data_IF_422879336523
#
_entry.id   IF_422879336523
#
_cell.length_a   1.000
_cell.length_b   1.000
_cell.length_c   1.000
_cell.angle_alpha   90.00
_cell.angle_beta   90.00
_cell.angle_gamma   90.00
#
_symmetry.space_group_name_H-M   'P 1'
#
loop_
_entity.id
_entity.type
_entity.pdbx_description
1 polymer ?
#
# COMPACT_ATOMS: atom_id res chain seq x y z
N UNK A 1 62.90 40.69 -8.97
CA UNK A 1 62.28 40.60 -7.98
C UNK A 1 61.05 41.03 -8.25
N UNK A 2 60.53 42.28 -9.20
CA UNK A 2 59.31 42.48 -9.44
C UNK A 2 58.22 41.41 -9.97
N UNK A 3 59.06 40.37 -10.43
CA UNK A 3 57.99 39.09 -11.06
C UNK A 3 57.82 38.00 -9.99
N UNK A 4 58.06 37.85 -8.74
CA UNK A 4 58.40 37.34 -7.42
C UNK A 4 56.80 37.42 -6.92
N UNK A 5 57.15 39.08 -7.04
CA UNK A 5 55.50 39.87 -6.30
C UNK A 5 54.95 39.42 -7.05
N UNK A 6 54.37 39.64 -8.38
CA UNK A 6 53.01 39.30 -9.23
C UNK A 6 52.64 37.93 -8.88
N UNK A 7 53.89 36.53 -8.80
CA UNK A 7 53.93 35.53 -8.55
C UNK A 7 52.70 35.24 -7.60
N UNK A 8 53.83 35.86 -6.36
CA UNK A 8 53.00 35.88 -5.32
C UNK A 8 51.77 36.32 -4.41
N UNK A 9 51.09 37.28 -5.56
CA UNK A 9 50.24 37.84 -5.48
C UNK A 9 49.00 36.91 -6.64
N UNK A 10 49.35 36.25 -7.58
CA UNK A 10 48.39 35.51 -8.24
C UNK A 10 48.17 34.26 -7.62
N UNK A 11 49.33 33.86 -6.71
CA UNK A 11 48.93 32.84 -5.85
C UNK A 11 48.01 32.76 -4.66
N UNK A 12 48.14 34.32 -3.98
CA UNK A 12 47.02 34.53 -3.02
C UNK A 12 45.67 35.10 -3.35
N UNK A 13 45.69 35.62 -4.76
CA UNK A 13 44.14 35.65 -5.40
C UNK A 13 43.49 34.38 -5.62
N UNK A 14 44.38 33.25 -6.21
CA UNK A 14 44.05 31.61 -5.94
C UNK A 14 43.71 31.01 -5.01
N UNK A 15 44.08 31.22 -4.01
CA UNK A 15 44.21 30.84 -2.92
C UNK A 15 42.63 31.38 -1.77
N UNK A 16 43.21 32.61 -2.35
CA UNK A 16 41.10 32.99 -1.28
C UNK A 16 39.94 33.22 -2.13
N UNK A 17 40.59 32.63 -3.15
CA UNK A 17 39.31 32.56 -4.39
C UNK A 17 38.17 31.30 -4.25
N UNK A 18 38.95 30.19 -4.11
CA UNK A 18 38.31 28.76 -3.52
C UNK A 18 38.23 29.19 -2.38
N UNK A 19 37.94 29.87 -1.67
CA UNK A 19 37.16 29.71 -0.13
C UNK A 19 35.68 30.25 -0.66
N UNK A 20 35.51 31.62 -0.84
CA UNK A 20 34.56 31.85 -1.27
C UNK A 20 33.22 31.09 -1.89
N UNK A 21 33.53 30.36 -3.02
CA UNK A 21 32.86 29.71 -4.11
C UNK A 21 31.62 28.52 -3.31
N UNK A 22 32.32 27.85 -2.16
CA UNK A 22 32.41 26.59 -1.74
C UNK A 22 30.73 26.90 -0.33
N UNK A 23 30.75 28.12 0.17
CA UNK A 23 29.34 28.67 1.07
C UNK A 23 28.27 29.44 0.81
N UNK A 24 28.86 29.71 -1.05
CA UNK A 24 27.23 30.32 -1.53
C UNK A 24 26.46 29.69 -2.31
N UNK A 25 26.70 28.59 -2.94
CA UNK A 25 26.01 27.12 -3.50
C UNK A 25 25.78 25.91 -2.68
N UNK A 26 25.83 26.48 -1.02
CA UNK A 26 25.08 25.02 -0.58
C UNK A 26 24.01 26.17 0.30
N UNK A 27 23.68 27.63 0.25
CA UNK A 27 22.56 28.06 0.93
C UNK A 27 21.34 28.13 0.03
N UNK A 28 22.06 28.22 -1.38
CA UNK A 28 20.63 28.62 -2.88
C UNK A 28 20.19 27.15 -2.67
N UNK A 29 20.84 26.16 -2.67
CA UNK A 29 20.41 24.68 -2.67
C UNK A 29 19.42 24.11 -1.92
N UNK A 30 19.26 24.76 -0.97
CA UNK A 30 18.52 24.04 0.53
C UNK A 30 17.55 25.52 0.54
N UNK A 31 17.27 25.99 -0.42
CA UNK A 31 16.28 27.30 -0.61
C UNK A 31 14.90 27.04 -1.11
N UNK A 32 15.36 26.39 -2.26
CA UNK A 32 14.54 25.75 -3.37
C UNK A 32 13.74 24.20 -3.52
N UNK A 33 13.99 23.70 -2.47
CA UNK A 33 13.24 22.46 -2.18
C UNK A 33 12.02 22.96 -1.22
N UNK A 34 12.05 24.04 -0.51
CA UNK A 34 10.98 23.91 0.57
C UNK A 34 9.80 24.49 -0.10
N UNK A 35 9.22 24.95 -1.08
CA UNK A 35 8.01 24.98 -1.77
C UNK A 35 7.07 24.47 -2.48
N UNK A 36 7.50 23.10 -2.95
CA UNK A 36 6.65 22.63 -3.53
C UNK A 36 6.13 21.20 -3.30
N UNK A 37 5.89 20.72 -1.82
CA UNK A 37 4.66 19.69 -1.17
C UNK A 37 4.04 20.60 -0.72
N UNK A 38 2.94 21.78 -0.80
CA UNK A 38 2.26 22.68 -0.66
C UNK A 38 1.02 22.74 -1.78
N UNK A 39 0.67 22.10 -2.54
CA UNK A 39 -0.41 21.97 -3.27
C UNK A 39 -1.16 20.24 -3.32
N UNK A 40 -2.07 20.49 -2.48
CA UNK A 40 -3.80 19.78 -2.79
C UNK A 40 -3.49 18.55 -2.29
N UNK A 41 -3.44 18.98 -0.71
CA UNK A 41 -4.47 18.46 0.02
C UNK A 41 -6.13 18.62 -0.16
N UNK A 42 -6.52 19.46 -1.14
CA UNK A 42 -8.23 19.03 -0.92
C UNK A 42 -8.62 17.71 -0.48
N UNK A 43 -8.78 17.92 0.69
CA UNK A 43 -9.41 16.65 1.49
C UNK A 43 -11.29 17.36 0.81
N UNK A 44 -11.62 17.08 -0.08
CA UNK A 44 -12.62 17.21 -0.15
C UNK A 44 -13.89 16.63 0.58
N UNK A 45 -13.84 16.69 2.04
CA UNK A 45 -14.81 16.78 2.87
C UNK A 45 -16.43 16.70 2.15
N UNK A 46 -17.37 16.21 1.61
CA UNK A 46 -18.28 16.03 0.85
C UNK A 46 -18.32 14.30 0.70
N UNK A 47 -19.00 13.87 1.90
CA UNK A 47 -20.17 13.15 1.64
C UNK A 47 -20.00 12.40 2.90
N UNK A 48 -20.34 13.28 3.96
CA UNK A 48 -20.92 12.99 5.12
C UNK A 48 -22.59 13.66 5.04
N UNK A 49 -23.26 13.04 4.27
CA UNK A 49 -25.19 12.69 4.89
C UNK A 49 -25.68 11.38 4.98
N UNK A 50 -26.15 11.25 5.86
CA UNK A 50 -26.02 9.77 7.08
C UNK A 50 -27.31 9.02 5.80
N UNK A 51 -26.66 7.83 5.40
CA UNK A 51 -27.97 6.82 5.66
C UNK A 51 -28.18 6.02 6.38
N UNK A 52 -29.48 7.16 7.10
CA UNK A 52 -30.45 7.22 8.14
C UNK A 52 -31.75 6.76 7.12
N UNK A 53 -32.07 6.41 5.88
CA UNK A 53 -33.76 6.15 5.92
C UNK A 53 -33.24 5.36 4.65
N UNK A 54 -32.95 3.93 4.85
CA UNK A 54 -33.25 2.26 4.09
C UNK A 54 -33.86 1.57 5.53
N UNK A 55 -34.41 1.71 6.45
CA UNK A 55 -34.88 0.82 7.41
C UNK A 55 -36.18 1.45 8.34
N UNK A 56 -36.88 2.38 7.16
CA UNK A 56 -38.29 2.71 7.46
C UNK A 56 -38.95 2.02 6.24
N UNK A 57 -39.56 0.72 6.55
CA UNK A 57 -40.77 0.33 5.85
C UNK A 57 -40.38 -1.40 5.96
N UNK A 58 -40.43 -1.62 7.21
CA UNK A 58 -40.49 -3.30 7.99
C UNK A 58 -40.58 -2.98 9.24
N UNK A 59 -41.08 -2.17 9.80
CA UNK A 59 -41.64 -2.32 11.25
C UNK A 59 -43.63 -2.93 10.86
N UNK A 60 -43.50 -4.26 10.62
CA UNK A 60 -44.97 -4.25 10.75
C UNK A 60 -44.92 -5.66 11.62
N UNK A 61 -44.56 -5.22 13.17
CA UNK A 61 -44.78 -5.82 14.05
C UNK A 61 -45.91 -4.75 15.20
N UNK A 62 -46.27 -4.55 15.22
CA UNK A 62 -47.65 -4.07 16.48
C UNK A 62 -49.33 -4.38 15.64
N UNK A 63 -49.86 -5.52 15.82
CA UNK A 63 -51.62 -5.60 16.05
C UNK A 63 -51.38 -6.79 16.94
N UNK A 64 -50.69 -7.12 18.13
CA UNK A 64 -51.22 -7.98 19.29
C UNK A 64 -52.05 -6.82 20.20
N UNK A 65 -53.46 -7.09 19.98
CA UNK A 65 -54.12 -6.48 21.08
C UNK A 65 -55.28 -7.65 21.00
N UNK A 66 -55.58 -8.28 21.92
CA UNK A 66 -56.25 -8.08 23.36
C UNK A 66 -57.70 -8.17 22.65
N UNK A 67 -57.99 -9.89 22.63
CA UNK A 67 -59.37 -10.27 23.36
C UNK A 67 -59.35 -11.13 23.70
N UNK A 68 -58.62 -11.40 24.79
CA UNK A 68 -59.60 -12.71 26.19
C UNK A 68 -60.76 -11.76 26.57
N UNK A 69 -61.59 -12.66 26.02
CA UNK A 69 -62.84 -12.89 27.52
C UNK A 69 -63.66 -14.47 27.35
N UNK A 70 -62.88 -15.00 28.40
CA UNK A 70 -63.25 -16.04 29.12
C UNK A 70 -64.71 -15.82 29.43
N UNK A 71 -65.59 -17.22 29.29
CA UNK A 71 -66.46 -17.55 30.12
C UNK A 71 -67.81 -16.53 30.05
N UNK A 72 -69.15 -17.19 29.75
CA UNK A 72 -70.74 -17.72 29.87
C UNK A 72 -71.09 -19.12 29.75
N UNK A 73 -71.28 -19.91 30.14
CA UNK A 73 -72.76 -20.56 30.08
C UNK A 73 -73.53 -20.12 30.11
N UNK A 74 -74.77 -20.22 29.73
CA UNK A 74 -75.95 -20.48 30.01
C UNK A 74 -77.16 -20.50 28.40
N UNK A 75 -77.77 -21.80 28.41
CA UNK A 75 -78.63 -22.22 28.33
C UNK A 75 -79.95 -20.97 26.94
N UNK A 76 -80.59 -21.79 26.10
CA UNK A 76 -81.89 -22.33 25.93
C UNK A 76 -82.22 -21.21 24.46
N UNK A 77 -82.54 -22.15 23.44
CA UNK A 77 -84.36 -22.18 22.61
C UNK A 77 -83.41 -23.43 21.61
N UNK A 78 -84.06 -24.25 21.52
CA UNK A 78 -85.62 -24.77 21.52
C UNK A 78 -85.68 -24.46 19.65
N UNK A 79 -86.68 -25.18 19.12
CA UNK A 79 -87.30 -25.09 17.68
C UNK A 79 -86.82 -24.95 16.73
N UNK A 80 -86.72 -26.32 15.68
CA UNK A 80 -86.71 -26.03 14.76
C UNK A 80 -87.27 -27.99 14.31
N UNK A 81 -88.62 -28.23 14.97
CA UNK A 81 -89.47 -29.62 13.99
C UNK A 81 -90.85 -29.09 14.23
N UNK A 82 -91.41 -29.02 13.22
CA UNK A 82 -92.61 -29.07 13.35
C UNK A 82 -93.40 -28.06 12.04
N UNK A 83 -93.64 -29.45 10.98
CA UNK A 83 -94.75 -28.91 9.88
C UNK A 83 -95.19 -30.47 10.33
N UNK A 84 -96.49 -31.21 11.42
CA UNK A 84 -96.79 -32.46 10.93
C UNK A 84 -98.47 -31.71 10.97
N UNK A 85 -99.24 -31.41 10.20
CA UNK A 85 -100.65 -31.00 9.92
C UNK A 85 -101.18 -31.03 8.28
N UNK A 86 -102.10 -32.14 8.81
CA UNK A 86 -103.30 -32.39 8.41
C UNK A 86 -104.34 -33.69 8.40
N UNK A 87 -104.79 -33.93 9.42
CA UNK A 87 -106.47 -34.19 9.67
C UNK A 87 -106.90 -34.87 8.33
N UNK A 88 -107.44 -36.21 9.57
CA UNK A 88 -108.34 -36.67 9.27
C UNK A 88 -109.53 -36.41 8.32
N UNK A 89 -110.00 -37.15 7.23
CA UNK A 89 -111.19 -36.77 6.88
C UNK A 89 -111.78 -38.39 7.05
N UNK A 90 -112.61 -38.43 7.86
CA UNK A 90 -113.92 -39.42 8.45
C UNK A 90 -114.70 -39.39 6.64
N UNK A 91 -115.15 -39.98 6.26
CA UNK A 91 -116.70 -39.91 5.76
C UNK A 91 -117.25 -41.21 4.78
N UNK A 92 -117.50 -42.03 5.36
CA UNK A 92 -119.00 -42.79 5.42
C UNK A 92 -118.51 -43.67 3.83
N UNK A 93 -119.09 -44.94 3.96
CA UNK A 93 -120.08 -45.34 3.40
C UNK A 93 -120.52 -47.10 3.72
N UNK A 94 -121.20 -46.79 4.99
CA UNK A 94 -122.04 -48.01 5.43
C UNK A 94 -123.09 -48.10 4.45
N UNK A 95 -122.96 -49.28 3.25
CA UNK A 95 -123.33 -50.39 2.73
C UNK A 95 -124.37 -51.06 3.00
N UNK A 96 -125.75 -51.52 3.61
CA UNK A 96 -126.45 -51.81 3.92
C UNK A 96 -126.93 -53.60 2.78
N UNK A 97 -127.29 -54.44 4.00
CA UNK A 97 -128.19 -55.25 3.21
C UNK A 97 -127.39 -56.85 2.80
N UNK A 98 -127.70 -57.80 3.43
CA UNK A 98 -128.79 -58.86 3.19
C UNK A 98 -128.47 -59.68 4.33
N UNK A 99 -129.87 -59.92 5.26
CA UNK A 99 -130.12 -60.74 5.97
C UNK A 99 -130.43 -62.10 5.80
N UNK A 100 -130.36 -63.19 6.60
CA UNK A 100 -130.97 -64.36 6.79
C UNK A 100 -130.19 -65.56 7.32
N UNK A 101 -131.04 -65.72 8.81
CA UNK A 101 -131.00 -66.92 9.06
C UNK A 101 -129.86 -67.66 9.59
N UNK A 102 -129.54 -67.83 11.08
CA UNK A 102 -129.36 -69.09 12.15
C UNK A 102 -128.43 -68.94 13.05
N UNK A 103 -129.58 -69.08 14.23
CA UNK A 103 -129.20 -68.86 15.77
C UNK A 103 -128.07 -69.67 16.59
N UNK A 104 -126.77 -69.80 15.96
CA UNK A 104 -125.46 -70.73 16.21
C UNK A 104 -124.49 -70.16 15.85
N UNK A 105 -124.35 -68.64 15.36
CA UNK A 105 -123.33 -68.19 14.47
C UNK A 105 -122.61 -66.75 15.70
N UNK A 106 -123.20 -66.55 16.64
CA UNK A 106 -122.51 -65.60 17.32
C UNK A 106 -121.12 -65.42 17.80
N UNK A 107 -121.12 -66.47 18.59
CA UNK A 107 -119.84 -67.34 19.36
C UNK A 107 -118.86 -66.72 17.91
N UNK A 108 -119.29 -67.96 17.30
CA UNK A 108 -118.39 -68.07 15.95
C UNK A 108 -117.60 -66.85 15.62
N UNK A 109 -118.61 -65.58 14.94
CA UNK A 109 -118.28 -64.31 14.86
C UNK A 109 -117.35 -63.41 15.82
N UNK A 110 -117.87 -63.39 16.99
CA UNK A 110 -116.88 -62.98 17.71
C UNK A 110 -115.32 -63.35 18.09
N UNK A 111 -115.44 -64.47 18.05
CA UNK A 111 -114.07 -65.38 18.22
C UNK A 111 -113.20 -64.84 16.64
N UNK A 112 -114.08 -64.35 15.65
CA UNK A 112 -112.93 -64.45 14.14
C UNK A 112 -112.55 -62.81 14.16
N UNK A 113 -113.71 -61.43 14.89
CA UNK A 113 -113.82 -60.54 15.20
C UNK A 113 -112.59 -60.23 16.40
N UNK A 114 -112.38 -60.76 17.35
CA UNK A 114 -111.58 -61.21 18.32
C UNK A 114 -109.64 -61.44 17.67
N UNK A 115 -109.96 -62.48 16.82
CA UNK A 115 -109.35 -63.12 16.28
C UNK A 115 -108.61 -62.22 15.55
N UNK A 116 -108.76 -60.86 14.82
CA UNK A 116 -108.80 -60.30 13.54
C UNK A 116 -108.09 -59.05 14.50
N UNK A 117 -108.51 -58.62 15.62
CA UNK A 117 -108.10 -57.29 16.36
C UNK A 117 -107.07 -57.97 17.33
N UNK A 118 -106.78 -59.05 17.47
CA UNK A 118 -105.15 -59.89 17.78
C UNK A 118 -104.34 -59.78 16.56
N UNK A 119 -104.55 -59.96 15.68
CA UNK A 119 -103.80 -60.15 14.88
C UNK A 119 -103.32 -58.52 14.10
N UNK A 120 -104.57 -57.75 14.11
CA UNK A 120 -104.35 -56.11 14.06
C UNK A 120 -103.46 -55.63 15.12
N UNK A 121 -103.49 -55.88 15.94
CA UNK A 121 -102.47 -55.51 17.06
C UNK A 121 -101.34 -56.03 17.12
N UNK A 122 -100.80 -57.54 16.40
CA UNK A 122 -99.78 -58.27 16.79
C UNK A 122 -99.05 -57.60 15.28
N UNK A 123 -99.74 -57.42 14.30
CA UNK A 123 -99.22 -56.72 12.83
C UNK A 123 -98.58 -55.03 13.51
N UNK A 124 -99.59 -53.96 13.82
CA UNK A 124 -99.19 -53.12 14.46
C UNK A 124 -97.87 -52.78 15.69
N UNK A 125 -97.91 -53.96 16.41
CA UNK A 125 -96.68 -53.86 17.03
C UNK A 125 -95.27 -54.81 16.07
N UNK A 126 -95.23 -55.56 15.50
CA UNK A 126 -94.22 -55.50 14.57
C UNK A 126 -93.88 -54.27 13.58
N UNK A 127 -94.77 -54.12 13.55
CA UNK A 127 -94.38 -52.88 12.36
C UNK A 127 -93.82 -51.94 13.22
N UNK A 128 -93.85 -51.52 14.54
CA UNK A 128 -93.34 -50.72 15.40
C UNK A 128 -91.91 -51.18 16.01
N UNK A 129 -91.54 -52.64 15.87
CA UNK A 129 -90.85 -53.34 16.44
C UNK A 129 -89.64 -52.86 14.86
N UNK A 130 -89.83 -52.84 14.27
CA UNK A 130 -89.10 -53.03 12.69
C UNK A 130 -88.92 -51.40 12.81
N UNK A 131 -89.66 -50.58 13.22
CA UNK A 131 -89.54 -49.13 12.95
C UNK A 131 -88.43 -48.75 14.08
N UNK A 132 -88.63 -49.32 15.26
CA UNK A 132 -87.76 -48.89 15.86
C UNK A 132 -86.23 -49.80 15.93
N UNK A 133 -86.07 -50.99 15.59
CA UNK A 133 -85.00 -51.67 15.06
C UNK A 133 -84.44 -50.89 13.60
N UNK A 134 -85.07 -50.48 13.32
CA UNK A 134 -84.54 -49.33 11.70
C UNK A 134 -83.58 -47.99 12.29
N UNK A 135 -84.68 -47.67 12.91
CA UNK A 135 -84.14 -45.92 13.54
C UNK A 135 -82.96 -46.43 14.54
N UNK A 136 -82.71 -47.41 15.34
CA UNK A 136 -81.20 -47.83 15.89
C UNK A 136 -80.35 -48.15 14.96
N UNK A 137 -80.78 -48.87 14.17
CA UNK A 137 -79.92 -49.32 12.87
C UNK A 137 -79.06 -47.48 12.35
N UNK A 138 -80.18 -46.69 12.02
CA UNK A 138 -79.60 -45.58 11.61
C UNK A 138 -78.91 -44.73 12.06
N UNK A 139 -79.27 -44.96 13.68
CA UNK A 139 -78.67 -44.19 14.74
C UNK A 139 -76.92 -44.25 15.01
N UNK A 140 -76.89 -46.03 14.87
CA UNK A 140 -75.58 -46.21 15.36
C UNK A 140 -74.80 -46.72 13.57
N UNK A 141 -75.00 -46.24 12.82
CA UNK A 141 -74.41 -45.92 11.33
C UNK A 141 -74.16 -44.39 11.41
N UNK A 142 -75.32 -43.45 11.72
CA UNK A 142 -74.83 -42.02 11.68
C UNK A 142 -73.83 -41.66 12.98
N UNK A 143 -73.88 -42.83 13.92
CA UNK A 143 -72.43 -42.36 15.17
C UNK A 143 -71.22 -43.02 14.72
N UNK A 144 -71.68 -44.17 13.72
CA UNK A 144 -69.91 -44.36 12.88
C UNK A 144 -69.64 -43.39 12.18
N UNK A 145 -70.01 -42.44 11.21
CA UNK A 145 -70.32 -42.08 10.45
C UNK A 145 -69.17 -40.42 11.27
N UNK A 146 -69.98 -39.86 12.63
CA UNK A 146 -69.64 -39.18 13.08
C UNK A 146 -68.12 -39.50 13.80
N UNK A 147 -67.78 -40.57 14.32
CA UNK A 147 -66.54 -41.28 14.72
C UNK A 147 -65.35 -41.52 13.17
N UNK A 148 -65.97 -41.68 12.51
CA UNK A 148 -64.53 -41.08 11.39
C UNK A 148 -64.98 -39.92 10.80
N UNK A 149 -65.44 -38.80 10.69
CA UNK A 149 -65.10 -38.00 10.57
C UNK A 149 -64.33 -36.92 11.45
N UNK A 150 -64.99 -37.17 12.84
CA UNK A 150 -63.98 -36.57 13.92
C UNK A 150 -62.52 -37.27 13.67
N UNK A 151 -62.31 -38.68 13.57
CA UNK A 151 -61.43 -39.12 13.59
C UNK A 151 -60.21 -38.35 12.54
N UNK A 152 -60.94 -38.19 11.06
CA UNK A 152 -60.46 -37.61 9.81
C UNK A 152 -60.25 -35.98 10.19
N UNK A 153 -60.73 -35.55 10.47
CA UNK A 153 -60.71 -34.16 11.17
C UNK A 153 -59.34 -33.70 11.57
N UNK A 154 -59.01 -34.57 13.15
CA UNK A 154 -58.18 -34.83 14.09
C UNK A 154 -56.96 -35.10 13.13
N UNK A 155 -56.81 -35.94 12.48
CA UNK A 155 -55.90 -36.19 11.43
C UNK A 155 -55.58 -35.16 10.63
N UNK A 156 -56.30 -34.34 10.05
CA UNK A 156 -55.94 -33.35 9.22
C UNK A 156 -55.60 -32.32 10.07
N UNK A 157 -55.53 -31.88 11.06
CA UNK A 157 -55.40 -30.82 11.74
C UNK A 157 -53.85 -31.05 12.30
N UNK A 158 -53.78 -32.40 12.80
CA UNK A 158 -52.00 -32.86 12.87
C UNK A 158 -51.25 -32.41 11.98
N UNK A 159 -51.92 -32.95 10.52
CA UNK A 159 -50.88 -32.90 9.43
C UNK A 159 -51.01 -31.54 9.17
N UNK A 160 -51.61 -30.26 9.22
CA UNK A 160 -51.61 -28.63 9.29
C UNK A 160 -50.53 -28.17 10.42
N UNK A 161 -50.63 -28.64 11.27
CA UNK A 161 -49.50 -28.71 12.24
C UNK A 161 -48.28 -29.08 11.72
N UNK A 162 -48.02 -30.68 11.67
CA UNK A 162 -46.75 -30.49 11.04
C UNK A 162 -46.55 -29.53 9.97
N UNK A 163 -47.01 -29.32 8.56
CA UNK A 163 -46.76 -28.60 7.46
C UNK A 163 -46.32 -27.61 8.39
N UNK A 164 -47.25 -26.44 9.18
CA UNK A 164 -46.56 -25.17 10.12
C UNK A 164 -45.03 -25.34 10.47
N UNK A 165 -44.70 -26.25 11.02
CA UNK A 165 -43.52 -26.73 11.83
C UNK A 165 -42.60 -26.78 10.47
N UNK A 166 -42.77 -27.88 9.84
CA UNK A 166 -41.81 -27.98 8.87
C UNK A 166 -41.79 -26.31 8.11
N UNK A 167 -42.55 -25.96 7.49
CA UNK A 167 -42.44 -24.51 7.15
C UNK A 167 -41.21 -23.30 7.99
N UNK A 168 -41.96 -23.73 9.19
CA UNK A 168 -40.71 -22.71 10.25
C UNK A 168 -39.43 -23.02 10.44
N UNK A 169 -39.06 -24.54 10.52
CA UNK A 169 -38.01 -25.34 10.14
C UNK A 169 -37.19 -24.84 8.93
N UNK A 170 -37.67 -24.94 8.10
CA UNK A 170 -36.79 -24.72 6.63
C UNK A 170 -36.54 -22.95 6.51
N UNK A 171 -38.15 -22.30 7.32
CA UNK A 171 -37.45 -20.61 7.38
C UNK A 171 -36.31 -20.37 8.31
N UNK A 172 -36.52 -21.01 9.42
CA UNK A 172 -35.03 -20.69 9.83
C UNK A 172 -33.74 -21.16 9.57
N UNK A 173 -33.70 -22.21 8.95
CA UNK A 173 -32.95 -23.04 8.30
C UNK A 173 -31.98 -22.01 7.36
N UNK A 174 -33.10 -21.58 6.30
CA UNK A 174 -32.38 -20.79 5.28
C UNK A 174 -31.98 -19.63 5.97
N UNK A 175 -32.61 -18.82 6.99
CA UNK A 175 -32.31 -17.67 7.96
C UNK A 175 -31.02 -17.89 8.19
N UNK A 176 -30.52 -18.80 8.87
CA UNK A 176 -29.40 -19.26 9.27
C UNK A 176 -28.17 -19.54 8.22
N UNK A 177 -28.45 -20.10 6.86
CA UNK A 177 -27.42 -20.31 6.09
C UNK A 177 -27.30 -18.76 5.67
N UNK A 178 -28.49 -17.72 5.26
CA UNK A 178 -28.31 -16.26 4.87
C UNK A 178 -27.09 -15.98 5.68
N UNK A 179 -27.66 -16.10 7.40
CA UNK A 179 -26.76 -15.56 8.17
C UNK A 179 -25.02 -16.23 7.81
N UNK A 180 -25.08 -16.86 8.15
CA UNK A 180 -23.50 -17.85 7.75
C UNK A 180 -22.72 -17.28 6.69
N UNK A 181 -23.63 -17.29 5.43
CA UNK A 181 -22.73 -16.30 4.10
C UNK A 181 -22.33 -15.02 4.24
N UNK A 182 -23.37 -14.20 4.98
CA UNK A 182 -22.75 -13.14 5.78
C UNK A 182 -21.49 -12.35 5.81
N UNK A 183 -21.41 -13.50 7.34
CA UNK A 183 -20.44 -13.55 7.63
C UNK A 183 -19.38 -14.20 6.91
N UNK A 184 -19.18 -15.05 6.26
CA UNK A 184 -18.52 -15.74 5.41
C UNK A 184 -17.96 -14.79 4.52
N UNK A 185 -18.94 -13.90 3.54
CA UNK A 185 -18.44 -12.10 3.28
C UNK A 185 -17.88 -11.16 3.88
N UNK A 186 -18.16 -11.00 4.51
CA UNK A 186 -17.71 -9.67 5.62
C UNK A 186 -16.33 -10.51 6.11
N UNK A 187 -15.79 -11.54 6.94
CA UNK A 187 -14.60 -12.15 7.26
C UNK A 187 -13.67 -12.07 5.60
N UNK A 188 -14.04 -12.68 4.40
CA UNK A 188 -13.38 -12.41 3.28
C UNK A 188 -12.87 -10.94 2.64
N UNK A 189 -14.13 -9.89 2.56
CA UNK A 189 -13.84 -8.66 2.84
C UNK A 189 -13.03 -8.12 3.73
N UNK A 190 -12.70 -8.44 5.25
CA UNK A 190 -12.07 -7.80 6.18
C UNK A 190 -10.70 -8.76 5.67
N UNK A 191 -10.42 -9.63 5.08
CA UNK A 191 -9.42 -10.14 5.17
C UNK A 191 -8.21 -10.05 3.98
N UNK A 192 -9.18 -9.76 2.74
CA UNK A 192 -8.79 -8.46 1.70
C UNK A 192 -8.25 -7.31 1.95
N UNK A 193 -9.35 -6.66 2.51
CA UNK A 193 -9.15 -5.16 3.20
C UNK A 193 -7.53 -5.57 3.57
N UNK A 194 -7.28 -6.25 4.83
CA UNK A 194 -5.95 -6.28 5.51
C UNK A 194 -4.99 -6.74 4.76
N UNK A 195 -4.89 -7.89 3.76
CA UNK A 195 -3.83 -7.79 3.23
C UNK A 195 -3.53 -6.83 2.09
N UNK A 196 -4.38 -5.84 1.85
CA UNK A 196 -4.20 -4.86 0.84
C UNK A 196 -3.72 -3.70 1.28
N UNK A 197 -3.71 -3.28 2.37
CA UNK A 197 -2.63 -2.38 3.91
C UNK A 197 -1.65 -2.73 4.26
N UNK A 198 -1.55 -4.41 4.17
CA UNK A 198 0.34 -4.99 4.53
C UNK A 198 0.73 -4.69 2.93
N UNK A 199 0.16 -4.93 1.78
CA UNK A 199 0.96 -4.45 0.09
C UNK A 199 1.18 -3.08 0.12
N UNK A 200 0.23 -2.87 0.75
CA UNK A 200 0.50 -0.84 0.18
C UNK A 200 1.75 -0.59 1.98
N UNK A 201 1.55 -0.97 2.76
CA UNK A 201 2.95 -0.57 3.84
C UNK A 201 4.11 -1.28 3.16
N UNK A 202 4.21 -2.57 2.68
CA UNK A 202 5.33 -3.17 1.62
C UNK A 202 5.82 -2.25 0.54
N UNK A 203 4.60 -1.50 -0.19
CA UNK A 203 5.46 -0.74 -0.99
C UNK A 203 5.83 0.72 -0.64
N UNK A 204 5.35 1.14 0.36
CA UNK A 204 5.67 2.39 0.62
C UNK A 204 6.95 2.04 1.59
N UNK A 205 7.53 0.96 2.18
CA UNK A 205 8.43 0.92 2.51
C UNK A 205 9.53 0.32 1.85
N UNK A 206 9.59 -0.24 0.65
CA UNK A 206 10.43 -0.37 -0.33
C UNK A 206 10.89 0.50 -1.46
N UNK A 207 9.55 1.73 -1.65
CA UNK A 207 10.12 2.61 -2.64
C UNK A 207 10.98 4.21 -1.73
N UNK A 208 10.42 3.74 -0.23
CA UNK A 208 11.87 4.88 0.76
C UNK A 208 13.30 3.89 0.61
N UNK A 209 13.64 2.99 0.46
CA UNK A 209 14.30 2.12 0.61
C UNK A 209 15.10 2.47 -0.63
N UNK A 210 14.61 2.27 -1.74
CA UNK A 210 15.03 2.58 -3.14
C UNK A 210 14.99 4.11 -3.38
N UNK A 211 14.78 4.99 -2.75
CA UNK A 211 14.86 6.48 -2.94
C UNK A 211 15.92 6.80 -1.86
N UNK A 212 16.11 6.08 -0.91
CA UNK A 212 17.31 6.08 -0.12
C UNK A 212 18.65 5.63 -0.72
N UNK A 213 18.33 4.42 -1.46
CA UNK A 213 19.69 3.87 -2.06
C UNK A 213 20.26 4.85 -3.59
N UNK A 214 19.23 5.85 -4.44
CA UNK A 214 19.27 6.26 -5.24
C UNK A 214 20.20 7.76 -4.69
N UNK A 215 19.64 8.04 -3.05
CA UNK A 215 20.63 9.52 -2.84
C UNK A 215 21.44 9.42 -2.36
N UNK A 216 22.00 8.16 -1.62
CA UNK A 216 22.80 7.38 -1.17
C UNK A 216 23.95 7.16 -2.49
N UNK A 217 23.64 6.66 -3.58
CA UNK A 217 24.18 6.69 -5.19
C UNK A 217 24.67 7.70 -5.33
N UNK A 218 23.90 8.81 -4.88
CA UNK A 218 24.02 10.46 -6.12
C UNK A 218 25.37 10.33 -5.21
N UNK A 219 25.05 10.89 -3.51
CA UNK A 219 25.96 11.39 -3.28
C UNK A 219 27.76 10.63 -2.91
N UNK A 220 27.24 9.44 -3.08
CA UNK A 220 28.89 8.99 -3.40
C UNK A 220 29.63 9.60 -4.98
N UNK A 221 28.18 9.32 -5.77
CA UNK A 221 28.97 10.04 -7.24
C UNK A 221 29.77 11.43 -6.81
N UNK A 222 29.12 12.48 -6.21
CA UNK A 222 29.81 14.07 -6.20
C UNK A 222 30.87 13.88 -5.07
N UNK A 223 31.15 12.92 -4.28
CA UNK A 223 32.13 12.72 -3.30
C UNK A 223 33.38 12.25 -4.50
N UNK A 224 33.04 11.35 -4.87
CA UNK A 224 34.00 10.77 -5.83
C UNK A 224 34.37 11.85 -7.00
N UNK A 225 33.76 13.19 -7.27
CA UNK A 225 33.97 14.05 -8.06
C UNK A 225 34.26 14.54 -7.85
N UNK A 226 34.33 15.46 -6.68
CA UNK A 226 35.43 16.17 -5.81
C UNK A 226 36.16 15.33 -4.89
N UNK A 227 36.95 14.34 -5.26
CA UNK A 227 38.11 13.50 -4.64
C UNK A 227 38.87 14.14 -5.72
N UNK A 228 38.04 13.74 -7.09
CA UNK A 228 38.95 13.59 -8.59
C UNK A 228 39.55 15.11 -8.53
N UNK A 229 38.72 15.87 -8.23
CA UNK A 229 38.66 17.38 -8.86
C UNK A 229 39.97 17.91 -7.68
N UNK A 230 40.08 17.66 -6.44
CA UNK A 230 40.80 17.36 -5.21
C UNK A 230 42.22 17.10 -5.90
N UNK A 231 42.48 15.94 -6.79
CA UNK A 231 43.64 15.19 -6.81
C UNK A 231 44.07 15.76 -8.01
N UNK A 232 43.24 16.17 -8.86
CA UNK A 232 43.71 17.15 -10.57
C UNK A 232 44.44 18.49 -10.11
N UNK A 233 43.85 19.39 -8.63
CA UNK A 233 44.40 20.68 -8.77
C UNK A 233 45.71 20.52 -7.90
N UNK A 234 46.42 19.30 -6.86
CA UNK A 234 47.12 19.20 -6.78
C UNK A 234 48.00 18.83 -7.49
N UNK A 235 47.79 17.99 -8.51
CA UNK A 235 48.86 18.09 -9.65
C UNK A 235 49.00 19.16 -10.55
N UNK A 236 48.18 19.87 -10.86
CA UNK A 236 48.66 21.23 -11.38
C UNK A 236 49.13 22.47 -10.87
N UNK A 237 49.32 22.07 -9.16
CA UNK A 237 49.87 22.92 -8.45
C UNK A 237 51.53 22.65 -8.53
N UNK A 238 51.35 21.29 -8.05
CA UNK A 238 52.56 20.64 -8.28
C UNK A 238 53.56 21.08 -9.58
N UNK A 239 52.73 20.69 -11.06
CA UNK A 239 53.58 21.26 -12.05
C UNK A 239 54.00 23.00 -11.52
N UNK A 240 53.49 23.66 -11.78
CA UNK A 240 53.52 24.66 -11.13
C UNK A 240 54.99 25.41 -10.68
N UNK A 241 54.54 24.53 -9.37
CA UNK A 241 55.99 24.32 -8.00
C UNK A 241 57.09 24.14 -9.14
N UNK A 242 57.19 22.75 -9.94
CA UNK A 242 58.39 22.30 -10.50
C UNK A 242 58.58 23.14 -11.61
N UNK A 243 57.74 23.68 -12.65
CA UNK A 243 58.17 24.78 -13.32
C UNK A 243 58.91 25.91 -12.71
N UNK A 244 58.46 26.68 -12.07
CA UNK A 244 58.73 28.14 -11.11
C UNK A 244 60.70 26.95 -11.08
N UNK A 245 61.13 25.92 -10.32
CA UNK A 245 62.20 25.29 -9.44
C UNK A 245 63.01 25.19 -10.88
N UNK A 246 62.55 25.00 -12.01
CA UNK A 246 63.08 24.38 -13.08
C UNK A 246 63.83 26.10 -13.46
N UNK A 247 62.92 27.18 -13.49
CA UNK A 247 63.51 28.62 -13.81
C UNK A 247 64.23 28.79 -13.24
N UNK A 248 64.06 29.02 -12.12
CA UNK A 248 64.86 29.16 -10.65
C UNK A 248 66.46 28.13 -11.40
N UNK A 249 66.58 27.70 -11.43
CA UNK A 249 67.79 27.01 -11.54
C UNK A 249 68.15 27.47 -12.74
N UNK A 250 67.96 27.41 -13.79
CA UNK A 250 68.24 27.93 -15.01
C UNK A 250 69.20 29.65 -14.73
N UNK A 251 67.75 30.29 -13.63
CA UNK A 251 68.71 31.52 -13.78
C UNK A 251 69.41 31.58 -13.01
N UNK A 252 69.74 30.59 -11.50
CA UNK A 252 71.11 30.36 -10.46
C UNK A 252 72.49 29.91 -12.03
N UNK A 253 72.46 29.42 -12.66
CA UNK A 253 72.95 28.51 -12.97
C UNK A 253 73.75 29.99 -14.63
N UNK A 254 73.14 30.63 -14.87
CA UNK A 254 73.40 31.81 -15.59
C UNK A 254 74.16 33.07 -14.87
N UNK A 255 73.15 33.15 -13.51
CA UNK A 255 74.09 34.23 -12.63
C UNK A 255 75.81 33.39 -12.38
N UNK A 256 75.41 32.14 -12.22
CA UNK A 256 77.23 31.88 -11.82
C UNK A 256 78.16 31.56 -12.86
N UNK A 257 77.32 31.81 -14.29
CA UNK A 257 78.68 31.91 -15.82
C UNK A 257 78.68 32.92 -15.81
N UNK A 258 77.97 34.19 -15.49
CA UNK A 258 78.44 35.56 -15.81
C UNK A 258 79.65 35.46 -14.27
N UNK A 259 79.21 35.86 -13.57
CA UNK A 259 80.03 35.99 -12.49
C UNK A 259 82.04 35.16 -13.14
N UNK A 260 81.78 33.63 -13.30
CA UNK A 260 83.32 33.54 -13.93
C UNK A 260 83.20 33.88 -14.95
N UNK A 261 82.53 34.26 -16.31
CA UNK A 261 83.39 35.26 -16.94
C UNK A 261 83.60 36.52 -16.57
N UNK A 262 83.26 37.04 -15.66
CA UNK A 262 84.04 38.46 -15.47
C UNK A 262 85.08 38.17 -14.83
N UNK A 263 85.02 37.29 -13.37
CA UNK A 263 86.49 37.09 -13.06
C UNK A 263 87.61 36.58 -14.06
N UNK A 264 87.32 35.77 -15.23
CA UNK A 264 88.07 35.28 -16.04
C UNK A 264 88.72 36.46 -16.66
N UNK A 265 87.71 37.68 -16.92
CA UNK A 265 88.24 38.71 -17.61
C UNK A 265 88.83 39.77 -16.96
N UNK A 266 88.53 39.85 -15.84
CA UNK A 266 89.34 40.45 -14.51
C UNK A 266 90.89 39.48 -14.59
N UNK A 267 91.17 38.87 -14.59
CA UNK A 267 92.39 37.61 -14.60
C UNK A 267 93.07 38.39 -16.28
N UNK A 268 92.35 38.76 -16.79
CA UNK A 268 92.82 38.43 -18.64
C UNK A 268 93.22 39.83 -18.76
N UNK A 269 92.83 41.19 -18.19
CA UNK A 269 93.23 42.20 -17.76
C UNK A 269 94.72 42.11 -17.04
N UNK A 270 94.55 42.23 -15.91
CA UNK A 270 95.55 41.82 -15.29
C UNK A 270 97.28 40.89 -15.92
N UNK A 271 96.47 39.84 -16.47
CA UNK A 271 97.72 39.33 -17.46
C UNK A 271 98.17 40.06 -18.63
N UNK A 272 97.04 41.01 -19.29
CA UNK A 272 97.49 42.26 -19.84
C UNK A 272 98.26 43.10 -19.70
N UNK A 273 97.89 43.35 -18.54
CA UNK A 273 98.87 44.95 -17.94
C UNK A 273 100.38 44.16 -17.48
N UNK A 274 100.29 43.21 -16.75
CA UNK A 274 101.84 42.43 -16.43
C UNK A 274 102.24 42.29 -17.47
N UNK A 275 101.69 42.18 -18.51
CA UNK A 275 102.64 41.65 -19.69
C UNK A 275 102.91 42.71 -20.50
N UNK A 276 102.38 44.37 -20.25
CA UNK A 276 102.52 45.19 -20.72
C UNK A 276 103.75 46.08 -20.08
N UNK A 277 103.77 46.07 -18.68
CA UNK A 277 105.05 46.20 -18.02
C UNK A 277 106.10 45.55 -18.11
N UNK A 278 105.47 44.15 -18.55
CA UNK A 278 107.27 43.33 -18.79
C UNK A 278 107.76 43.62 -20.14
N UNK A 279 106.80 44.28 -21.25
CA UNK A 279 107.40 44.50 -22.89
C UNK A 279 108.08 45.75 -22.07
N UNK A 280 107.71 46.65 -21.70
CA UNK A 280 108.20 48.25 -21.26
C UNK A 280 109.45 48.08 -20.71
N UNK A 281 109.64 46.86 -19.48
CA UNK A 281 110.95 46.78 -19.25
C UNK A 281 111.86 46.66 -19.80
N UNK A 282 111.39 45.35 -20.81
CA UNK A 282 112.33 44.86 -21.35
C UNK A 282 112.87 46.08 -22.67
N UNK A 283 111.83 47.13 -23.28
CA UNK A 283 111.88 48.05 -24.03
C UNK A 283 113.10 48.93 -23.44
N UNK A 284 113.06 49.49 -22.28
CA UNK A 284 113.91 50.44 -21.49
C UNK A 284 115.02 49.41 -21.61
N UNK A 285 115.14 48.49 -21.33
CA UNK A 285 116.66 47.55 -21.32
C UNK A 285 117.17 47.43 -22.71
N UNK A 286 116.35 47.05 -23.75
CA UNK A 286 117.09 47.56 -24.71
C UNK A 286 117.35 48.68 -25.45
N UNK A 287 116.91 49.78 -25.14
CA UNK A 287 116.78 51.25 -25.42
C UNK A 287 118.97 51.73 -24.46
N UNK A 288 118.94 50.95 -23.41
CA UNK A 288 119.65 51.16 -22.70
C UNK A 288 121.23 50.15 -23.36
N UNK A 289 121.03 49.43 -24.02
CA UNK A 289 121.58 48.34 -24.64
C UNK A 289 122.57 49.65 -26.14
N UNK A 290 121.24 50.07 -26.80
CA UNK A 290 120.99 50.53 -28.01
C UNK A 290 122.00 52.48 -27.81
N UNK A 291 121.99 52.59 -26.70
CA UNK A 291 122.48 54.30 -26.53
C UNK A 291 123.91 53.64 -26.62
N UNK A 292 124.51 54.60 -27.60
CA UNK A 292 125.90 55.11 -27.97
C UNK A 292 126.72 55.61 -26.72
N UNK A 293 126.16 55.89 -25.59
CA UNK A 293 127.08 56.08 -24.42
C UNK A 293 126.90 56.10 -23.56
N UNK A 294 126.08 54.34 -23.20
CA UNK A 294 125.90 53.76 -22.13
C UNK A 294 127.38 52.28 -22.02
N UNK A 295 127.74 52.65 -20.67
CA UNK A 295 129.23 52.00 -20.42
C UNK A 295 128.99 50.50 -20.80
N UNK A 296 130.57 49.87 -21.58
CA UNK A 296 130.28 48.72 -21.79
C UNK A 296 130.30 47.78 -21.07
N UNK A 297 130.77 47.40 -19.39
CA UNK A 297 130.31 46.93 -17.96
C UNK A 297 128.87 46.57 -18.15
N UNK A 298 128.32 47.64 -18.51
CA UNK A 298 126.73 47.88 -17.97
C UNK A 298 125.47 46.99 -19.54
N UNK A 299 126.21 47.50 -20.68
CA UNK A 299 125.86 46.97 -21.60
C UNK A 299 125.66 45.24 -21.93
N UNK A 300 126.60 44.33 -21.61
CA UNK A 300 127.44 43.16 -20.77
C UNK A 300 126.74 42.58 -20.26
N UNK A 301 126.43 43.00 -18.85
CA UNK A 301 125.75 42.61 -17.98
C UNK A 301 123.73 42.51 -18.37
N UNK A 302 123.61 43.63 -18.82
CA UNK A 302 122.34 43.56 -19.60
C UNK A 302 122.25 42.35 -20.51
N UNK A 303 122.42 42.44 -21.51
CA UNK A 303 122.87 40.99 -22.32
C UNK A 303 123.00 39.29 -21.99
N UNK A 304 123.72 39.45 -20.98
CA UNK A 304 123.51 38.79 -19.49
C UNK A 304 122.81 38.41 -19.21
N UNK A 305 121.44 39.27 -18.42
CA UNK A 305 120.37 39.34 -17.92
C UNK A 305 119.42 38.90 -19.07
N UNK A 306 119.21 39.38 -20.12
CA UNK A 306 118.17 39.12 -21.14
C UNK A 306 118.76 37.34 -21.65
N UNK A 307 119.57 36.52 -22.00
CA UNK A 307 120.07 35.34 -22.39
C UNK A 307 119.52 34.58 -21.22
N UNK A 308 120.00 35.33 -20.34
CA UNK A 308 119.59 34.60 -19.15
C UNK A 308 117.71 34.12 -18.48
N UNK A 309 117.05 35.16 -18.95
CA UNK A 309 115.90 35.23 -19.12
C UNK A 309 115.13 34.38 -20.14
N UNK A 310 115.63 34.58 -21.48
CA UNK A 310 115.07 33.85 -22.57
C UNK A 310 115.37 32.55 -22.44
N UNK A 311 116.43 31.79 -21.74
CA UNK A 311 116.43 30.50 -20.95
C UNK A 311 115.45 30.15 -20.19
N UNK A 312 114.73 30.81 -19.48
CA UNK A 312 113.99 30.74 -18.32
C UNK A 312 112.45 30.20 -19.07
N UNK A 313 112.15 31.02 -20.31
CA UNK A 313 110.74 30.96 -20.93
C UNK A 313 110.28 29.89 -21.73
N UNK A 314 111.30 28.88 -21.33
CA UNK A 314 110.87 27.96 -22.28
C UNK A 314 110.13 26.96 -21.01
N UNK A 315 110.29 27.00 -19.66
CA UNK A 315 109.64 26.24 -18.82
C UNK A 315 108.37 26.29 -18.71
N UNK A 316 107.21 26.81 -19.09
CA UNK A 316 105.65 26.50 -19.94
C UNK A 316 105.71 25.54 -20.46
N UNK A 317 105.78 24.08 -19.98
CA UNK A 317 105.40 23.04 -21.28
C UNK A 317 104.44 22.16 -19.92
N UNK A 318 103.17 22.16 -20.64
CA UNK A 318 102.44 20.75 -20.26
C UNK A 318 102.02 20.27 -19.34
N UNK A 319 101.43 20.48 -18.09
CA UNK A 319 100.63 19.78 -18.10
C UNK A 319 99.42 19.70 -18.04
N UNK A 320 99.05 18.65 -18.67
CA UNK A 320 97.57 17.87 -19.41
C UNK A 320 97.31 16.89 -17.91
#
# INVERSE_FOLDING_TARGET
MKYLIYISVLFFIVACGEQSFKEVDIRLLNSKESSESKEQLIVENNISKPIEKVIKDTNLSQSIKEESNLSRVVAVNSQKSKDLNSYTEINDSISVLVVENSSKSEELQLAELEAKMRAETLAMQSKYDISLKKLETDNTKVLKEKEVALAKLESDKEIAKDKELNRKELSILELESREKMALAKLESQKSLSQGQKELDSTEFSNNREIALAKLNNQKELVDKNIAFYKMIAMMVVGLVVLALLIIYFINRRKRKNELKIHEDELRHKEYMEASRQHNEHIGKMLDVITDANADKGVKKEIVRLLKDQGKKGNLIEHKR
#
